data_IF_777607662457
#
_entry.id   IF_777607662457
#
_cell.length_a   1.000
_cell.length_b   1.000
_cell.length_c   1.000
_cell.angle_alpha   90.00
_cell.angle_beta   90.00
_cell.angle_gamma   90.00
#
_symmetry.space_group_name_H-M   'P 1'
#
loop_
_entity.id
_entity.type
_entity.pdbx_description
1 polymer ?
#
# COMPACT_ATOMS: atom_id res chain seq x y z
N UNK A 1 37.22 4.01 7.00
CA UNK A 1 35.75 4.28 7.25
C UNK A 1 34.59 3.53 7.01
N UNK A 2 33.69 2.75 7.45
CA UNK A 2 32.88 1.81 6.87
C UNK A 2 31.56 2.33 6.78
N UNK A 3 31.40 3.33 5.58
CA UNK A 3 29.87 3.47 4.92
C UNK A 3 28.63 2.16 5.68
N UNK A 4 28.81 2.20 6.76
CA UNK A 4 27.04 1.04 7.04
C UNK A 4 26.02 2.01 6.00
N UNK A 5 25.93 0.81 4.86
CA UNK A 5 24.63 1.07 4.24
C UNK A 5 23.40 0.44 5.17
N UNK A 6 22.54 1.17 5.30
CA UNK A 6 21.03 1.09 6.47
C UNK A 6 20.64 -0.07 5.16
N UNK A 7 19.93 -1.06 6.10
CA UNK A 7 19.73 -2.39 5.02
C UNK A 7 18.34 -1.84 4.46
N UNK A 8 18.86 -2.16 3.18
CA UNK A 8 17.50 -2.18 2.38
C UNK A 8 16.55 -2.96 2.50
N UNK A 9 16.82 -4.18 3.42
CA UNK A 9 15.85 -5.58 3.37
C UNK A 9 14.78 -5.21 4.30
N UNK A 10 15.26 -4.51 5.55
CA UNK A 10 13.83 -4.29 6.44
C UNK A 10 12.80 -3.51 6.07
N UNK A 11 12.75 -2.16 5.24
CA UNK A 11 11.79 -1.30 4.32
C UNK A 11 10.87 -2.65 3.86
N UNK A 12 11.98 -3.52 2.98
CA UNK A 12 11.09 -4.17 2.44
C UNK A 12 10.22 -5.56 2.42
N UNK A 13 10.86 -5.89 3.42
CA UNK A 13 10.58 -6.92 4.44
C UNK A 13 8.87 -6.39 5.03
N UNK A 14 8.46 -5.56 5.84
CA UNK A 14 7.64 -4.61 6.39
C UNK A 14 6.42 -4.10 5.01
N UNK A 15 7.39 -3.99 4.02
CA UNK A 15 6.52 -3.40 2.75
C UNK A 15 5.68 -4.49 2.57
N UNK A 16 5.88 -5.82 2.02
CA UNK A 16 5.80 -7.24 1.75
C UNK A 16 4.16 -7.31 2.58
N UNK A 17 4.59 -7.15 3.58
CA UNK A 17 3.78 -7.80 4.90
C UNK A 17 1.98 -6.55 4.86
N UNK A 18 2.65 -5.30 4.31
CA UNK A 18 1.98 -4.77 4.37
C UNK A 18 0.65 -4.79 2.56
N UNK A 19 1.63 -5.00 1.75
CA UNK A 19 0.92 -5.52 0.69
C UNK A 19 0.28 -6.52 0.77
N UNK A 20 0.68 -7.48 1.50
CA UNK A 20 -0.24 -8.97 1.30
C UNK A 20 -1.68 -8.52 2.33
N UNK A 21 -1.51 -7.91 3.58
CA UNK A 21 -2.34 -7.24 4.54
C UNK A 21 -3.85 -6.72 3.80
N UNK A 22 -3.03 -5.56 2.81
CA UNK A 22 -3.87 -4.67 2.31
C UNK A 22 -4.33 -5.78 1.04
N UNK A 23 -3.97 -6.33 0.11
CA UNK A 23 -4.28 -7.44 -0.47
C UNK A 23 -5.58 -8.82 0.03
N UNK A 24 -5.26 -8.80 0.99
CA UNK A 24 -6.20 -9.98 1.67
C UNK A 24 -7.29 -8.84 2.03
N UNK A 25 -7.22 -7.87 2.43
CA UNK A 25 -8.27 -6.73 2.54
C UNK A 25 -9.25 -6.29 2.16
N UNK A 26 -8.30 -5.89 0.86
CA UNK A 26 -9.00 -5.09 -0.45
C UNK A 26 -9.49 -5.68 -1.77
N UNK A 27 -8.83 -6.87 -1.49
CA UNK A 27 -8.97 -8.10 -2.97
C UNK A 27 -8.48 -7.33 -4.15
N UNK A 28 -7.59 -6.46 -4.65
CA UNK A 28 -7.25 -5.61 -5.29
C UNK A 28 -5.58 -5.77 -5.53
N UNK A 29 -4.73 -5.44 -6.10
CA UNK A 29 -3.28 -5.36 -6.17
C UNK A 29 -3.12 -4.34 -5.46
N UNK A 30 -1.86 -4.03 -4.69
CA UNK A 30 -1.44 -3.20 -3.95
C UNK A 30 0.04 -3.38 -4.07
N UNK A 31 0.31 -2.36 -4.28
CA UNK A 31 2.03 -1.56 -4.07
C UNK A 31 2.63 -0.66 -2.95
N UNK A 32 3.19 -0.87 -2.19
CA UNK A 32 4.27 -0.07 -0.96
C UNK A 32 5.53 0.00 -1.41
N UNK A 33 5.58 1.58 -1.68
CA UNK A 33 7.21 1.82 -2.27
C UNK A 33 7.40 3.22 -1.26
N UNK A 34 8.33 1.99 0.11
CA UNK A 34 9.02 2.57 0.71
C UNK A 34 9.52 4.18 0.49
N UNK A 35 9.86 5.22 0.55
CA UNK A 35 10.71 6.55 0.35
C UNK A 35 11.61 7.00 1.41
N UNK A 36 12.50 7.71 0.97
CA UNK A 36 13.60 8.23 2.12
C UNK A 36 12.66 8.90 3.40
N UNK A 37 13.46 8.81 4.53
CA UNK A 37 12.50 9.48 5.84
C UNK A 37 11.25 9.29 6.43
N UNK A 38 10.84 7.91 5.97
CA UNK A 38 9.53 7.29 6.51
C UNK A 38 8.03 7.83 5.93
N UNK A 39 8.68 8.10 4.75
CA UNK A 39 7.38 8.55 4.06
C UNK A 39 7.53 7.34 2.51
N UNK A 40 6.17 7.53 2.01
CA UNK A 40 6.03 6.39 0.87
C UNK A 40 5.05 6.33 0.02
N UNK A 41 4.33 5.65 -1.21
CA UNK A 41 3.49 5.30 -1.72
C UNK A 41 2.55 3.93 -1.86
N UNK A 42 1.50 4.33 -1.24
CA UNK A 42 0.75 3.01 -1.24
C UNK A 42 -0.22 3.09 -2.76
N UNK A 43 -0.02 2.31 -4.06
CA UNK A 43 -0.78 2.33 -4.93
C UNK A 43 -1.67 1.63 -5.06
N UNK A 44 -3.12 1.37 -4.98
CA UNK A 44 -3.94 0.51 -5.26
C UNK A 44 -4.50 0.46 -7.28
N UNK A 45 -4.73 -0.63 -7.27
CA UNK A 45 -5.09 -0.55 -8.92
C UNK A 45 -6.76 -1.17 -8.57
N UNK A 46 -7.50 -0.51 -9.45
CA UNK A 46 -8.65 -0.89 -10.04
C UNK A 46 -9.01 -0.83 -11.41
N UNK A 47 -10.32 -2.09 -11.51
CA UNK A 47 -10.29 -2.48 -12.36
C UNK A 47 -11.76 -2.41 -12.64
N UNK A 48 -12.32 -1.51 -12.43
CA UNK A 48 -13.88 -1.03 -13.01
C UNK A 48 -14.28 0.15 -11.52
N UNK A 49 -15.01 0.85 -12.26
CA UNK A 49 -15.51 1.94 -10.97
C UNK A 49 -16.38 1.41 -10.04
N UNK A 50 -16.95 0.33 -10.46
CA UNK A 50 -17.84 -0.10 -9.23
C UNK A 50 -16.77 -0.60 -8.31
N UNK A 51 -15.21 -1.29 -8.71
CA UNK A 51 -14.47 -1.49 -7.41
C UNK A 51 -13.80 -1.04 -7.37
N UNK A 52 -13.38 0.66 -7.75
CA UNK A 52 -13.00 1.64 -7.46
C UNK A 52 -14.07 1.87 -6.34
N UNK A 53 -15.46 2.42 -6.59
CA UNK A 53 -16.74 2.85 -5.56
C UNK A 53 -16.09 1.88 -3.96
N UNK A 54 -15.99 0.20 -4.25
CA UNK A 54 -15.95 0.13 -2.90
C UNK A 54 -14.71 -0.17 -2.43
N UNK A 55 -13.34 0.04 -3.12
CA UNK A 55 -12.27 0.23 -2.68
C UNK A 55 -12.10 2.04 -2.00
N UNK A 56 -13.01 2.70 -1.72
CA UNK A 56 -13.12 4.14 -1.32
C UNK A 56 -14.10 4.00 -0.55
N UNK A 57 -15.41 2.88 -0.54
CA UNK A 57 -16.14 2.97 1.00
C UNK A 57 -15.20 1.90 1.76
N UNK A 58 -14.00 1.00 1.80
CA UNK A 58 -13.53 0.38 2.53
C UNK A 58 -12.49 1.19 3.21
N UNK A 59 -11.92 2.43 2.45
CA UNK A 59 -11.03 3.02 3.17
C UNK A 59 -11.15 4.27 3.77
N UNK A 60 -12.71 4.78 3.32
CA UNK A 60 -13.50 5.89 3.86
C UNK A 60 -14.03 5.07 5.40
N UNK A 61 -14.64 4.21 5.05
CA UNK A 61 -15.52 3.19 6.38
C UNK A 61 -17.03 3.64 6.31
N UNK A 62 -17.05 4.82 4.89
CA UNK A 62 -18.59 5.09 4.26
C UNK A 62 -18.49 5.33 2.94
N UNK A 63 -19.65 4.80 2.37
CA UNK A 63 -20.00 5.19 0.98
C UNK A 63 -19.37 6.56 0.51
N UNK A 64 -18.68 6.38 -1.03
CA UNK A 64 -17.92 7.64 -1.32
C UNK A 64 -19.84 8.34 -2.23
N UNK A 65 -20.21 9.35 -1.74
CA UNK A 65 -21.07 9.49 -2.37
C UNK A 65 -21.29 10.86 -3.35
N UNK A 66 -19.63 11.42 -3.94
CA UNK A 66 -18.85 12.37 -4.65
C UNK A 66 -19.16 13.06 -4.19
#
# INVERSE_FOLDING_TARGET
MFRRAREPHAATADARRIEDALRKRLGTDVRVTARRKGRGLVTLSYYSNDDLARLLELLLGEPFAG
#
